data_IF_363742073551
#
_entry.id   IF_363742073551
#
_cell.length_a   1.000
_cell.length_b   1.000
_cell.length_c   1.000
_cell.angle_alpha   90.00
_cell.angle_beta   90.00
_cell.angle_gamma   90.00
#
_symmetry.space_group_name_H-M   'P 1'
#
loop_
_entity.id
_entity.type
_entity.pdbx_description
1 polymer ?
#
# COMPACT_ATOMS: atom_id res chain seq x y z
N UNK A 1 2.51 33.72 -45.54
CA UNK A 1 1.38 32.82 -45.96
C UNK A 1 2.63 31.10 -45.57
N UNK A 2 2.79 30.50 -44.79
CA UNK A 2 3.32 29.30 -44.69
C UNK A 2 2.58 28.05 -45.22
N UNK A 3 2.64 27.35 -46.00
CA UNK A 3 1.81 26.40 -46.24
C UNK A 3 1.51 25.24 -45.13
N UNK A 4 0.25 24.85 -44.84
CA UNK A 4 0.60 23.77 -44.09
C UNK A 4 0.49 22.13 -44.33
N UNK A 5 1.73 22.32 -45.16
CA UNK A 5 2.10 20.87 -45.41
C UNK A 5 3.34 20.52 -44.87
N UNK A 6 4.18 21.10 -44.00
CA UNK A 6 5.11 20.64 -42.95
C UNK A 6 4.57 19.97 -41.61
N UNK A 7 3.02 19.43 -41.55
CA UNK A 7 2.56 18.62 -40.66
C UNK A 7 2.63 17.23 -41.03
N UNK A 8 3.59 16.58 -41.52
CA UNK A 8 3.66 14.89 -41.65
C UNK A 8 4.25 14.28 -40.51
N UNK A 9 4.66 14.45 -39.43
CA UNK A 9 5.08 13.26 -38.92
C UNK A 9 3.63 12.79 -38.19
N UNK A 10 2.43 13.35 -37.73
CA UNK A 10 1.68 13.00 -36.74
C UNK A 10 0.89 11.84 -37.78
N UNK A 11 0.44 12.09 -38.61
CA UNK A 11 -0.56 11.01 -39.55
C UNK A 11 0.21 9.59 -39.77
N UNK A 12 0.98 9.11 -39.41
CA UNK A 12 2.17 7.80 -39.24
C UNK A 12 1.99 6.79 -38.18
N UNK A 13 1.58 7.80 -37.10
CA UNK A 13 1.68 6.80 -35.52
C UNK A 13 0.24 6.12 -35.27
N UNK A 14 -0.98 6.87 -35.68
CA UNK A 14 -2.46 6.21 -35.51
C UNK A 14 -2.26 5.00 -36.59
N UNK A 15 -2.60 4.05 -35.30
CA UNK A 15 -2.87 2.24 -36.24
C UNK A 15 -1.70 2.00 -36.50
N UNK A 16 -0.65 2.28 -36.33
CA UNK A 16 0.48 1.63 -36.35
C UNK A 16 1.37 1.02 -35.06
N UNK A 17 1.60 -0.82 -35.50
CA UNK A 17 2.42 -1.02 -34.88
C UNK A 17 4.01 -0.82 -34.21
N UNK A 18 3.53 0.49 -33.14
CA UNK A 18 5.03 0.99 -32.58
C UNK A 18 5.64 0.28 -31.82
N UNK A 19 7.02 -0.42 -31.33
CA UNK A 19 7.57 -0.35 -30.47
C UNK A 19 7.04 0.41 -29.05
N UNK A 20 7.07 0.16 -27.80
CA UNK A 20 6.82 0.94 -26.70
C UNK A 20 7.90 2.41 -26.64
N UNK A 21 7.99 3.51 -26.07
CA UNK A 21 8.66 4.53 -26.19
C UNK A 21 10.09 3.89 -25.45
N UNK A 22 9.40 3.41 -24.48
CA UNK A 22 10.49 2.99 -23.24
C UNK A 22 11.17 1.66 -23.81
N UNK A 23 11.19 0.85 -24.77
CA UNK A 23 10.91 -0.45 -24.87
C UNK A 23 12.63 -0.79 -24.93
N UNK A 24 13.65 0.13 -25.60
CA UNK A 24 14.92 0.17 -25.79
C UNK A 24 15.53 -0.24 -24.30
N UNK A 25 15.29 0.92 -23.32
CA UNK A 25 15.49 1.19 -21.99
C UNK A 25 15.20 -0.07 -21.11
N UNK A 26 13.99 -0.56 -21.41
CA UNK A 26 13.79 -2.04 -20.57
C UNK A 26 14.32 -3.19 -21.03
N UNK A 27 14.53 -3.23 -22.12
CA UNK A 27 14.96 -4.85 -22.36
C UNK A 27 16.86 -4.53 -22.08
N UNK A 28 17.73 -3.44 -22.34
CA UNK A 28 18.71 -2.68 -22.09
C UNK A 28 19.14 -2.93 -20.30
N UNK A 29 17.74 -2.68 -19.30
CA UNK A 29 18.04 -2.19 -17.88
C UNK A 29 18.55 -0.96 -17.77
N UNK A 30 18.65 0.16 -18.73
CA UNK A 30 18.58 1.23 -18.47
C UNK A 30 17.43 2.24 -18.28
N UNK A 31 16.86 1.61 -18.61
CA UNK A 31 15.04 2.28 -17.95
C UNK A 31 15.31 2.34 -16.30
N UNK A 32 15.15 3.77 -15.75
CA UNK A 32 15.54 4.14 -14.19
C UNK A 32 13.92 4.08 -13.47
N UNK A 33 13.95 3.13 -12.70
CA UNK A 33 12.76 2.82 -11.46
C UNK A 33 13.29 3.81 -9.95
N UNK A 34 12.32 3.59 -9.38
CA UNK A 34 12.22 4.50 -8.25
C UNK A 34 13.50 3.70 -7.49
N UNK A 35 13.83 2.61 -7.12
CA UNK A 35 14.90 2.02 -6.21
C UNK A 35 16.21 2.38 -7.22
N UNK A 36 16.31 2.28 -8.54
CA UNK A 36 17.37 2.36 -9.40
C UNK A 36 17.94 3.63 -9.25
N UNK A 37 17.40 4.81 -8.31
CA UNK A 37 18.13 5.85 -7.78
C UNK A 37 19.53 6.00 -6.92
N UNK A 38 20.00 6.92 -7.14
CA UNK A 38 21.43 6.37 -6.38
C UNK A 38 21.07 7.32 -5.07
N UNK A 39 21.58 6.38 -3.89
CA UNK A 39 21.42 6.64 -2.38
C UNK A 39 21.50 8.36 -2.48
N UNK A 40 20.89 9.03 -2.02
CA UNK A 40 21.50 10.17 -1.13
C UNK A 40 22.77 9.85 -0.05
N UNK A 41 23.13 10.87 0.52
CA UNK A 41 23.99 10.36 1.47
C UNK A 41 23.44 10.67 2.69
N UNK A 42 23.36 9.94 4.12
CA UNK A 42 22.43 10.22 5.09
C UNK A 42 21.59 9.36 4.96
N UNK A 43 20.88 8.71 3.50
CA UNK A 43 19.38 8.32 3.27
C UNK A 43 19.16 7.02 4.56
N UNK A 44 17.91 7.48 4.97
CA UNK A 44 17.44 6.69 6.13
C UNK A 44 16.53 5.22 5.21
N UNK A 45 16.40 4.34 5.56
CA UNK A 45 15.36 3.62 5.20
C UNK A 45 14.20 2.84 6.18
N UNK A 46 13.19 2.91 5.42
CA UNK A 46 12.12 2.35 6.19
C UNK A 46 11.65 1.05 6.39
N UNK A 47 11.07 0.55 7.48
CA UNK A 47 10.38 -0.92 7.15
C UNK A 47 9.37 -0.76 8.26
N UNK A 48 8.20 -0.97 8.16
CA UNK A 48 6.84 -1.43 8.70
C UNK A 48 7.08 -2.47 9.63
N UNK A 49 6.78 -2.09 11.35
CA UNK A 49 5.97 -3.40 12.11
C UNK A 49 4.79 -3.78 11.86
N UNK A 50 4.75 -4.84 11.81
CA UNK A 50 3.05 -5.34 11.03
C UNK A 50 2.15 -6.42 11.72
N UNK A 51 0.94 -5.98 11.81
CA UNK A 51 0.53 -7.09 12.56
C UNK A 51 0.40 -8.78 11.84
N UNK A 52 0.23 -9.31 13.04
CA UNK A 52 0.40 -11.21 12.94
C UNK A 52 -1.31 -11.12 12.67
N UNK A 53 -2.02 -11.06 13.11
CA UNK A 53 -3.18 -11.26 13.78
C UNK A 53 -4.15 -10.54 12.58
N UNK A 54 -5.33 -11.36 11.82
CA UNK A 54 -5.86 -11.41 10.78
C UNK A 54 -7.43 -10.33 11.34
N UNK A 55 -7.91 -10.49 12.69
CA UNK A 55 -8.62 -9.35 13.46
C UNK A 55 -8.36 -9.28 14.91
N UNK A 56 -8.14 -8.37 15.10
CA UNK A 56 -7.58 -8.18 16.83
C UNK A 56 -7.36 -6.26 17.35
N UNK A 57 -8.01 -6.50 18.76
CA UNK A 57 -7.61 -5.32 19.33
C UNK A 57 -6.02 -5.41 19.75
N UNK A 58 -5.69 -4.37 19.69
CA UNK A 58 -4.82 -3.98 19.98
C UNK A 58 -4.10 -3.31 21.69
N UNK A 59 -3.90 -4.34 22.38
CA UNK A 59 -3.88 -3.90 23.73
C UNK A 59 -2.58 -2.89 24.65
N UNK A 60 -1.45 -3.61 23.78
CA UNK A 60 -0.20 -2.84 24.11
C UNK A 60 1.02 -2.68 23.37
N UNK A 61 1.89 -1.89 23.08
CA UNK A 61 2.71 -1.67 21.86
C UNK A 61 3.93 -1.57 22.83
N UNK A 62 4.78 -2.81 22.49
CA UNK A 62 6.49 -2.26 23.52
C UNK A 62 7.48 -2.42 22.04
N UNK A 63 8.10 -1.00 22.12
CA UNK A 63 9.06 -1.07 21.09
C UNK A 63 10.06 -0.45 21.43
N UNK A 64 10.58 -0.92 22.73
CA UNK A 64 11.94 -0.87 23.94
C UNK A 64 12.82 -1.20 22.76
N UNK A 65 12.98 -2.57 22.72
CA UNK A 65 14.06 -3.25 21.60
C UNK A 65 13.99 -2.74 20.33
N UNK A 66 12.97 -2.21 19.29
CA UNK A 66 13.25 -1.73 18.72
C UNK A 66 14.15 -0.41 18.28
N UNK A 67 13.73 0.53 19.25
CA UNK A 67 14.52 1.71 19.69
C UNK A 67 15.85 1.31 19.83
N UNK A 68 16.08 0.36 20.67
CA UNK A 68 17.58 0.40 21.34
C UNK A 68 18.39 -0.70 20.04
N UNK A 69 17.63 -1.18 19.13
CA UNK A 69 18.27 -1.88 17.88
C UNK A 69 19.40 -1.03 17.26
N UNK A 70 20.62 -1.42 16.52
CA UNK A 70 21.63 -1.15 15.88
C UNK A 70 21.14 -0.91 14.77
N UNK A 71 21.94 0.70 14.38
CA UNK A 71 21.08 1.44 13.37
C UNK A 71 20.06 1.89 13.02
N UNK A 72 18.92 2.12 14.21
CA UNK A 72 17.58 2.74 14.21
C UNK A 72 17.80 3.67 14.96
N UNK A 73 17.86 4.75 13.97
CA UNK A 73 17.46 5.85 14.03
C UNK A 73 16.09 7.09 14.53
N UNK A 74 14.83 5.99 14.27
CA UNK A 74 13.65 6.62 14.43
C UNK A 74 12.23 5.48 14.85
N UNK A 75 11.60 5.58 15.59
CA UNK A 75 10.41 4.31 15.67
C UNK A 75 8.92 5.48 15.66
N UNK A 76 8.46 5.31 14.72
CA UNK A 76 6.65 6.10 14.67
C UNK A 76 5.38 5.05 15.03
N UNK A 77 5.21 5.62 15.55
CA UNK A 77 3.41 4.81 15.94
C UNK A 77 2.52 5.91 15.23
N UNK A 78 0.70 5.62 15.40
CA UNK A 78 -0.03 6.51 14.59
C UNK A 78 -0.01 7.99 15.30
N UNK A 79 0.61 7.81 16.86
CA UNK A 79 0.55 9.09 17.89
C UNK A 79 1.48 9.55 17.24
N UNK A 80 2.71 9.40 16.52
CA UNK A 80 3.51 10.63 15.73
C UNK A 80 3.34 10.91 14.51
N UNK A 81 2.13 10.79 14.39
CA UNK A 81 1.35 11.69 13.03
C UNK A 81 0.74 12.55 13.07
N UNK A 82 1.60 14.00 12.95
CA UNK A 82 0.78 15.14 12.89
C UNK A 82 -0.27 15.89 12.70
N UNK A 83 -0.97 14.67 11.28
CA UNK A 83 -2.20 15.31 10.83
C UNK A 83 -3.32 13.97 10.93
N UNK A 84 -4.14 13.58 9.90
CA UNK A 84 -5.14 12.94 9.76
C UNK A 84 -4.02 11.58 9.74
N UNK A 85 -4.00 10.47 10.19
CA UNK A 85 -3.90 8.99 9.86
C UNK A 85 -5.08 8.14 8.85
N UNK A 86 -5.08 8.89 7.89
CA UNK A 86 -6.17 7.80 6.95
C UNK A 86 -4.82 8.46 5.49
N UNK A 87 -5.44 7.31 4.73
CA UNK A 87 -4.67 7.23 3.49
C UNK A 87 -5.48 6.70 2.19
N UNK A 88 -6.59 6.46 2.51
CA UNK A 88 -7.51 6.17 1.73
C UNK A 88 -7.64 7.33 0.29
N UNK A 89 -8.05 6.99 -0.73
CA UNK A 89 -8.22 7.83 -1.59
C UNK A 89 -9.87 8.75 -1.68
N UNK A 90 -10.92 7.68 -1.33
CA UNK A 90 -12.34 8.03 -1.39
C UNK A 90 -13.07 7.69 -0.13
N UNK A 91 -12.65 6.95 0.62
CA UNK A 91 -13.25 6.57 2.18
C UNK A 91 -12.06 7.04 3.04
N UNK A 92 -12.67 7.30 3.99
CA UNK A 92 -12.13 7.81 5.51
C UNK A 92 -11.82 6.30 6.44
N UNK A 93 -11.08 5.40 5.67
CA UNK A 93 -11.34 4.10 6.51
C UNK A 93 -10.01 3.35 6.01
N UNK A 94 -8.82 4.00 5.71
CA UNK A 94 -7.65 2.84 5.84
C UNK A 94 -6.50 3.83 6.30
N UNK A 95 -6.72 3.27 7.74
CA UNK A 95 -5.41 3.96 8.51
C UNK A 95 -3.95 3.97 8.07
N UNK A 96 -2.67 4.62 8.16
CA UNK A 96 -1.39 4.48 7.43
C UNK A 96 -0.71 3.75 8.50
N UNK A 97 -0.94 3.64 10.00
CA UNK A 97 -0.63 3.12 11.12
C UNK A 97 -1.90 3.01 11.87
N UNK A 98 -2.05 1.49 12.19
CA UNK A 98 -3.04 1.19 12.98
C UNK A 98 -2.99 1.47 14.53
N UNK A 99 -4.50 1.76 14.42
CA UNK A 99 -4.29 2.10 16.38
C UNK A 99 -5.79 1.54 16.82
N UNK A 100 -5.20 1.02 17.86
CA UNK A 100 -6.34 0.36 18.76
C UNK A 100 -7.07 -1.39 18.09
N UNK A 101 -6.36 -1.21 16.85
CA UNK A 101 -7.41 -2.33 16.05
C UNK A 101 -6.47 -2.66 14.94
N UNK A 102 -5.92 -4.01 14.59
CA UNK A 102 -5.80 -4.40 13.55
C UNK A 102 -7.34 -5.85 12.38
N UNK A 103 -6.98 -5.33 11.39
CA UNK A 103 -8.11 -5.95 10.63
C UNK A 103 -7.59 -6.95 9.47
N UNK A 104 -6.21 -7.21 9.28
CA UNK A 104 -5.73 -8.05 8.55
C UNK A 104 -4.46 -8.00 8.82
N UNK A 105 -3.84 -9.59 8.76
CA UNK A 105 -2.19 -10.18 8.49
C UNK A 105 -1.74 -8.99 7.24
N UNK A 106 -0.73 -8.35 8.39
CA UNK A 106 0.12 -7.55 7.63
C UNK A 106 -0.08 -5.94 7.71
N UNK A 107 -0.95 -5.55 8.30
CA UNK A 107 -1.44 -4.32 8.56
C UNK A 107 -0.54 -3.70 9.26
N UNK A 108 0.11 -2.10 8.53
CA UNK A 108 1.19 -1.48 9.11
C UNK A 108 0.57 -1.38 10.69
N UNK A 109 1.74 -1.09 11.95
CA UNK A 109 1.37 -0.55 13.39
C UNK A 109 2.23 0.89 13.65
N UNK A 110 3.40 0.17 13.25
CA UNK A 110 4.53 1.02 13.45
C UNK A 110 5.81 1.28 12.45
N UNK A 111 6.57 2.42 12.34
CA UNK A 111 6.96 2.44 11.19
C UNK A 111 8.88 2.65 11.99
N UNK A 112 9.54 1.96 11.55
CA UNK A 112 11.25 2.21 11.86
C UNK A 112 11.82 2.87 10.93
N UNK A 113 12.40 4.11 10.96
CA UNK A 113 13.57 4.59 10.22
C UNK A 113 15.36 3.93 10.86
N UNK A 114 16.07 3.52 9.46
CA UNK A 114 17.59 2.95 10.02
C UNK A 114 18.01 3.30 9.24
N UNK A 115 19.66 3.48 9.51
CA UNK A 115 20.61 3.76 8.32
C UNK A 115 20.61 2.60 7.30
N UNK A 116 20.01 1.36 7.46
CA UNK A 116 20.72 0.67 6.48
C UNK A 116 19.04 0.04 6.00
N UNK A 117 18.19 -0.76 4.86
CA UNK A 117 17.32 -1.36 4.88
C UNK A 117 17.03 -2.39 5.73
N UNK A 118 18.78 -3.50 5.48
CA UNK A 118 18.43 -4.54 6.34
C UNK A 118 18.45 -4.01 8.00
N UNK A 119 18.77 -3.20 8.43
CA UNK A 119 18.58 -3.20 10.29
C UNK A 119 17.34 -2.37 10.48
N UNK A 120 16.41 -1.90 9.26
CA UNK A 120 15.28 -1.26 9.51
C UNK A 120 14.27 -2.16 9.64
N UNK A 121 14.53 -3.42 8.42
CA UNK A 121 13.57 -5.10 8.43
C UNK A 121 14.06 -5.81 10.07
N UNK A 122 15.18 -5.70 10.20
CA UNK A 122 15.47 -6.71 11.13
C UNK A 122 14.99 -6.05 12.50
N UNK A 123 15.32 -4.75 12.70
CA UNK A 123 14.46 -3.83 14.24
C UNK A 123 13.26 -4.48 14.01
N UNK A 124 12.34 -3.70 13.23
CA UNK A 124 10.85 -4.31 12.81
C UNK A 124 10.15 -5.73 13.40
N UNK A 125 10.91 -6.17 13.24
CA UNK A 125 10.71 -7.69 13.94
C UNK A 125 11.11 -8.58 15.39
N UNK A 126 11.39 -7.02 15.71
CA UNK A 126 11.75 -6.74 17.68
C UNK A 126 10.01 -6.25 18.42
N UNK A 127 9.63 -5.84 17.52
CA UNK A 127 8.92 -5.29 17.80
C UNK A 127 7.58 -6.00 18.98
N UNK A 128 7.40 -5.71 20.02
CA UNK A 128 6.08 -6.56 20.87
C UNK A 128 5.04 -6.14 20.80
N UNK A 129 3.90 -6.68 20.38
CA UNK A 129 2.26 -6.59 19.93
C UNK A 129 1.87 -7.41 20.96
N UNK A 130 0.93 -6.86 21.79
CA UNK A 130 0.09 -7.90 22.50
C UNK A 130 -1.51 -7.64 22.10
N UNK A 131 -1.98 -8.25 21.74
CA UNK A 131 -3.24 -8.65 20.95
C UNK A 131 -4.27 -9.15 21.79
N UNK A 132 -5.58 -8.74 21.69
CA UNK A 132 -6.90 -9.72 21.92
C UNK A 132 -7.34 -9.90 20.52
N UNK A 133 -7.76 -11.38 20.03
CA UNK A 133 -7.94 -12.07 19.06
C UNK A 133 -9.58 -11.67 19.37
N UNK A 134 -9.94 -11.44 17.74
CA UNK A 134 -11.62 -11.24 17.44
C UNK A 134 -11.49 -11.85 16.33
N UNK A 135 -12.96 -12.45 16.62
CA UNK A 135 -13.63 -13.19 15.07
C UNK A 135 -12.87 -12.61 13.78
N UNK A 136 -12.45 -13.31 13.15
CA UNK A 136 -12.38 -12.94 11.96
C UNK A 136 -12.96 -12.87 10.09
N UNK A 137 -13.52 -12.32 9.33
CA UNK A 137 -14.69 -12.76 8.70
C UNK A 137 -13.57 -13.08 7.32
N UNK A 138 -13.06 -14.07 6.71
CA UNK A 138 -11.97 -14.63 6.04
C UNK A 138 -12.70 -14.97 4.70
N UNK A 139 -14.02 -15.72 4.18
CA UNK A 139 -15.12 -16.05 3.02
C UNK A 139 -16.05 -15.32 3.08
N UNK A 140 -16.40 -15.15 1.35
CA UNK A 140 -17.93 -14.60 1.01
C UNK A 140 -18.84 -15.19 1.94
N UNK A 141 -19.24 -16.46 2.21
CA UNK A 141 -20.13 -17.11 2.91
C UNK A 141 -20.41 -16.36 4.13
N UNK A 142 -19.07 -16.41 4.58
CA UNK A 142 -19.21 -15.53 6.60
C UNK A 142 -19.75 -14.44 6.36
N UNK A 143 -19.07 -13.44 5.15
CA UNK A 143 -19.21 -11.81 4.71
C UNK A 143 -21.15 -11.75 4.73
N UNK A 144 -21.39 -12.81 3.94
CA UNK A 144 -22.83 -12.65 3.50
C UNK A 144 -23.82 -12.33 4.92
N UNK A 145 -23.39 -14.13 5.49
CA UNK A 145 -24.17 -14.34 7.12
C UNK A 145 -23.73 -13.07 7.87
N UNK A 146 -22.67 -12.20 7.57
CA UNK A 146 -22.89 -11.42 8.99
C UNK A 146 -23.12 -9.74 8.35
N UNK A 147 -23.85 -9.74 7.11
CA UNK A 147 -24.18 -8.52 6.21
C UNK A 147 -22.80 -7.80 6.35
N UNK A 148 -21.73 -8.24 6.22
CA UNK A 148 -20.35 -7.61 5.85
C UNK A 148 -20.71 -6.94 4.66
N UNK A 149 -20.64 -6.12 4.13
CA UNK A 149 -20.46 -5.45 2.87
C UNK A 149 -20.01 -3.65 2.75
N UNK A 150 -19.44 -3.43 1.82
CA UNK A 150 -18.29 -2.53 1.60
C UNK A 150 -19.04 -1.21 0.96
N UNK A 151 -20.12 -1.94 0.23
CA UNK A 151 -21.07 -0.43 -0.54
C UNK A 151 -21.83 -1.43 -0.49
N UNK A 152 -23.61 -0.38 -0.78
CA UNK A 152 -24.67 -0.90 -1.14
C UNK A 152 -24.65 -1.22 -2.82
N UNK A 153 -25.40 -2.58 -2.37
CA UNK A 153 -25.42 -3.85 -3.70
C UNK A 153 -26.06 -2.53 -4.94
N UNK A 154 -24.89 -3.01 -5.90
CA UNK A 154 -25.32 -2.45 -7.51
C UNK A 154 -26.21 -3.28 -8.05
N UNK A 155 -27.43 -2.42 -8.68
CA UNK A 155 -28.26 -3.65 -9.74
C UNK A 155 -28.17 -2.84 -11.28
N UNK A 156 -27.81 -3.48 -12.32
CA UNK A 156 -28.05 -3.05 -13.40
C UNK A 156 -28.89 -4.11 -14.11
N UNK A 157 -30.13 -3.60 -14.44
CA UNK A 157 -31.39 -4.42 -15.14
C UNK A 157 -32.08 -3.46 -16.50
N UNK A 158 -32.32 -4.11 -17.29
CA UNK A 158 -33.02 -3.79 -18.53
C UNK A 158 -33.82 -4.90 -18.79
N UNK A 159 -35.16 -4.47 -19.27
CA UNK A 159 -35.91 -5.54 -19.61
C UNK A 159 -36.51 -6.67 -18.23
N UNK A 160 -37.25 -7.52 -18.92
CA UNK A 160 -37.73 -8.39 -18.41
C UNK A 160 -36.84 -10.12 -18.39
N UNK A 161 -36.32 -10.10 -17.31
CA UNK A 161 -35.05 -11.62 -17.60
C UNK A 161 -36.03 -12.70 -17.16
N UNK A 162 -36.93 -12.56 -15.87
CA UNK A 162 -37.77 -13.59 -15.68
C UNK A 162 -38.67 -14.33 -16.50
N UNK A 163 -39.32 -13.03 -17.32
CA UNK A 163 -40.09 -13.19 -18.38
C UNK A 163 -39.41 -14.10 -19.76
N UNK A 164 -38.25 -14.13 -19.97
CA UNK A 164 -37.48 -14.03 -20.90
C UNK A 164 -36.66 -15.48 -21.18
N UNK A 165 -36.29 -16.10 -19.61
CA UNK A 165 -35.62 -17.53 -19.39
C UNK A 165 -36.67 -18.83 -19.25
#
# INVERSE_FOLDING_TARGET
MRRLADQEPFRRAVRASLPHDSAEGHVAGSARYADDMPEPNGMLHLAFGKSSEAHAAIVAIDLSAVRAAPGVVAVFTADDIPGDNNVAPVFADDPLLANGEVLYVGQPIFLVAATSAKAARMAARLGKIDYTPRPAILTIAEALDAGAYIEQTQHMARGDAAASL
#
